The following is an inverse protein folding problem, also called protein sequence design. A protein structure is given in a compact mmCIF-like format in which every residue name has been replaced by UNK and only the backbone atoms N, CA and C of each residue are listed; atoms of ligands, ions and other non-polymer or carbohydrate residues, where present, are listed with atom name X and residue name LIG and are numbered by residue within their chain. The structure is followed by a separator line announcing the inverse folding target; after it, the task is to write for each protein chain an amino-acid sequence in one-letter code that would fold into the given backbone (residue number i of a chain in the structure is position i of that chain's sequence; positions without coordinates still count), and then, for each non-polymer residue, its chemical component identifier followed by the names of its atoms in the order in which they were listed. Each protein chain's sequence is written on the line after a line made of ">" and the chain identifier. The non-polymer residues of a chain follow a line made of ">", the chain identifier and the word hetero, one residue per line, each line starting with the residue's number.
data_IF_571706221176
#
_entry.id   IF_571706221176
#
_cell.length_a   1.000
_cell.length_b   1.000
_cell.length_c   1.000
_cell.angle_alpha   90.00
_cell.angle_beta   90.00
_cell.angle_gamma   90.00
#
_symmetry.space_group_name_H-M   'P 1'
#
loop_
_entity.id
_entity.type
_entity.pdbx_description
1 polymer ?
#
# COMPACT_ATOMS: atom_id res chain seq x y z
N UNK A 1 -36.51 10.44 -34.61
CA UNK A 1 -35.41 9.13 -34.67
C UNK A 1 -34.36 9.76 -33.74
N UNK A 2 -34.53 8.91 -31.86
CA UNK A 2 -33.38 9.37 -31.08
C UNK A 2 -32.04 8.68 -31.81
N UNK A 3 -31.65 9.35 -32.21
CA UNK A 3 -30.27 8.68 -32.33
C UNK A 3 -29.47 8.49 -30.69
N UNK A 4 -29.37 7.18 -30.21
CA UNK A 4 -28.87 6.55 -29.07
C UNK A 4 -27.42 6.73 -28.93
N UNK A 5 -26.72 7.60 -29.15
CA UNK A 5 -25.28 7.83 -28.77
C UNK A 5 -25.15 6.66 -27.50
N UNK A 6 -24.37 5.28 -28.04
CA UNK A 6 -23.94 4.46 -27.46
C UNK A 6 -22.35 5.15 -26.70
N UNK A 7 -22.01 5.81 -25.94
CA UNK A 7 -21.47 6.16 -25.19
C UNK A 7 -19.90 4.81 -25.48
N UNK A 8 -19.05 4.84 -26.38
CA UNK A 8 -18.39 3.77 -26.34
C UNK A 8 -17.12 3.79 -25.46
N UNK A 9 -16.48 2.81 -25.06
CA UNK A 9 -15.02 2.74 -24.00
C UNK A 9 -14.28 3.13 -25.27
N UNK A 10 -14.45 4.00 -26.27
CA UNK A 10 -13.35 4.57 -27.16
C UNK A 10 -13.20 6.11 -26.28
N UNK A 11 -12.49 6.17 -25.24
CA UNK A 11 -11.44 6.89 -24.13
C UNK A 11 -10.37 6.81 -24.46
N UNK A 12 -9.38 7.40 -24.12
CA UNK A 12 -7.57 7.19 -23.98
C UNK A 12 -7.35 6.31 -23.10
N UNK A 13 -6.44 5.85 -23.67
CA UNK A 13 -6.75 4.29 -23.07
C UNK A 13 -4.53 4.34 -22.16
N UNK A 14 -4.54 3.53 -20.96
CA UNK A 14 -3.61 3.61 -20.44
C UNK A 14 -3.30 2.35 -19.39
N UNK A 15 -1.59 1.80 -19.12
CA UNK A 15 -1.32 0.73 -18.59
C UNK A 15 -1.64 1.64 -17.02
N UNK A 16 -1.98 0.57 -16.23
CA UNK A 16 -2.07 0.22 -14.63
C UNK A 16 -2.16 -0.52 -14.19
N UNK A 17 -1.40 -0.14 -12.98
CA UNK A 17 -0.87 -1.72 -11.89
C UNK A 17 -1.93 -1.94 -11.27
N UNK A 18 -2.78 -3.02 -10.74
CA UNK A 18 -3.67 -3.14 -9.64
C UNK A 18 -3.24 -4.35 -8.97
N UNK A 19 -3.41 -4.32 -7.62
CA UNK A 19 -3.28 -4.86 -6.68
C UNK A 19 -4.73 -6.27 -6.90
N UNK A 20 -4.27 -7.49 -6.43
CA UNK A 20 -4.69 -8.71 -6.33
C UNK A 20 -4.26 -9.47 -4.71
N UNK A 21 -5.12 -9.43 -4.24
CA UNK A 21 -4.95 -10.45 -2.62
C UNK A 21 -4.58 -12.00 -3.35
N UNK A 22 -3.40 -12.53 -2.35
CA UNK A 22 -2.63 -13.86 -2.17
C UNK A 22 -2.57 -14.33 -1.15
N UNK A 23 -2.66 -13.55 0.18
CA UNK A 23 -2.16 -13.79 1.16
C UNK A 23 -3.21 -12.89 2.50
N UNK A 24 -3.56 -13.30 3.43
CA UNK A 24 -4.09 -12.21 4.43
C UNK A 24 -2.96 -11.59 5.43
N UNK A 25 -3.54 -10.28 5.85
CA UNK A 25 -2.64 -9.33 6.50
C UNK A 25 -1.74 -10.17 7.57
N UNK A 26 -1.00 -10.17 7.84
CA UNK A 26 0.07 -10.70 9.38
C UNK A 26 1.01 -9.19 9.89
N UNK A 27 1.51 -9.78 11.03
CA UNK A 27 2.34 -8.59 11.42
C UNK A 27 3.21 -8.17 10.71
N UNK A 28 4.12 -6.87 10.68
CA UNK A 28 5.06 -7.15 10.09
C UNK A 28 5.99 -7.85 10.96
N UNK A 29 7.34 -8.13 9.80
CA UNK A 29 8.77 -8.91 10.85
C UNK A 29 9.68 -7.63 11.05
N UNK A 30 9.59 -8.47 12.47
CA UNK A 30 10.94 -7.38 13.16
C UNK A 30 11.47 -6.93 12.43
N UNK A 31 12.32 -7.97 11.62
CA UNK A 31 13.57 -7.81 10.61
C UNK A 31 13.40 -6.46 9.39
N UNK A 32 11.90 -6.24 9.71
CA UNK A 32 11.51 -5.00 8.75
C UNK A 32 11.95 -3.63 9.40
N UNK A 33 11.19 -3.79 10.40
CA UNK A 33 10.87 -2.56 10.97
C UNK A 33 12.59 -1.90 11.47
N UNK A 34 13.53 -2.70 11.90
CA UNK A 34 14.80 -2.53 12.38
C UNK A 34 15.78 -2.37 11.32
N UNK A 35 16.06 -3.15 10.25
CA UNK A 35 16.65 -2.90 8.97
C UNK A 35 15.87 -1.96 8.04
N UNK A 36 14.93 -1.55 7.77
CA UNK A 36 14.21 -0.45 7.26
C UNK A 36 14.98 1.13 7.26
N UNK A 37 14.45 1.69 5.75
CA UNK A 37 15.03 2.85 6.27
C UNK A 37 14.09 4.09 7.20
N UNK A 38 14.31 4.98 7.81
CA UNK A 38 13.91 6.03 8.09
C UNK A 38 13.86 6.89 7.81
N UNK A 39 12.71 7.66 7.34
CA UNK A 39 12.28 9.33 7.05
C UNK A 39 12.21 10.13 7.80
N UNK A 40 12.99 11.46 7.38
CA UNK A 40 13.03 12.72 8.65
C UNK A 40 11.35 13.29 8.17
N UNK A 41 10.62 13.70 9.28
CA UNK A 41 9.46 14.49 9.07
C UNK A 41 10.16 15.90 9.01
N UNK A 42 9.42 16.33 8.07
CA UNK A 42 9.37 18.10 7.77
C UNK A 42 8.75 18.66 8.91
N UNK A 43 8.78 20.28 8.70
CA UNK A 43 7.73 20.88 10.13
C UNK A 43 6.38 20.35 9.91
N UNK A 44 5.76 19.63 8.89
CA UNK A 44 3.99 19.89 8.69
C UNK A 44 4.07 18.65 8.80
N UNK A 45 4.90 17.66 8.11
CA UNK A 45 4.94 15.71 8.43
C UNK A 45 4.76 15.19 9.82
N UNK A 46 4.22 14.10 9.34
CA UNK A 46 3.83 12.57 10.49
C UNK A 46 4.90 11.69 10.19
N UNK A 47 5.19 11.03 11.02
CA UNK A 47 5.94 9.56 11.31
C UNK A 47 5.01 8.80 11.07
N UNK A 48 4.75 7.55 9.93
CA UNK A 48 4.18 6.64 10.35
C UNK A 48 4.57 5.15 9.76
N UNK A 49 4.53 4.21 10.77
CA UNK A 49 5.17 2.92 10.99
C UNK A 49 4.32 1.89 10.30
N UNK A 50 5.36 1.24 9.66
CA UNK A 50 5.21 0.20 9.25
C UNK A 50 4.44 -1.13 10.26
N UNK A 51 3.11 -1.57 10.21
CA UNK A 51 2.89 -2.36 11.33
C UNK A 51 2.13 -3.75 10.82
N UNK A 52 1.71 -3.51 9.68
CA UNK A 52 1.20 -5.23 8.75
C UNK A 52 1.77 -4.94 7.06
N UNK A 53 2.06 -6.56 6.84
CA UNK A 53 2.22 -6.70 6.03
C UNK A 53 1.06 -7.62 5.01
N UNK A 54 1.09 -7.94 3.96
CA UNK A 54 0.44 -9.00 2.82
C UNK A 54 1.11 -9.15 1.34
N UNK A 55 1.40 -10.27 1.03
CA UNK A 55 1.87 -10.52 -0.35
C UNK A 55 0.68 -10.51 -1.22
N UNK A 56 0.96 -9.81 -2.28
CA UNK A 56 -0.23 -9.99 -3.26
C UNK A 56 0.12 -9.76 -4.94
N UNK A 57 -0.84 -9.86 -6.08
CA UNK A 57 0.27 -10.02 -7.36
C UNK A 57 -0.30 -8.13 -7.87
N UNK A 58 0.98 -7.82 -8.03
CA UNK A 58 0.78 -6.54 -9.34
C UNK A 58 0.22 -7.22 -10.30
N UNK A 59 -0.90 -6.69 -11.09
CA UNK A 59 -1.02 -7.17 -12.37
C UNK A 59 -1.61 -5.55 -13.51
N UNK A 60 -0.69 -5.86 -14.79
CA UNK A 60 -0.71 -4.39 -14.79
C UNK A 60 -2.11 -4.96 -16.26
N UNK A 61 -2.50 -3.92 -16.16
CA UNK A 61 -4.47 -3.48 -16.63
C UNK A 61 -4.13 -2.49 -17.95
N UNK A 62 -4.75 -2.58 -19.25
CA UNK A 62 -5.37 -1.44 -19.59
C UNK A 62 -6.61 -0.87 -19.09
N UNK A 63 -6.54 0.65 -19.17
CA UNK A 63 -7.75 1.57 -18.46
C UNK A 63 -7.93 2.33 -19.22
N UNK A 64 -9.71 2.52 -19.08
CA UNK A 64 -9.93 3.61 -19.77
C UNK A 64 -9.37 4.84 -18.80
N UNK A 65 -8.80 5.85 -19.12
CA UNK A 65 -8.50 6.84 -18.38
C UNK A 65 -9.33 7.99 -18.19
N UNK A 66 -10.40 8.17 -18.75
CA UNK A 66 -11.85 9.26 -18.88
C UNK A 66 -12.60 7.96 -17.74
N UNK A 67 -12.66 7.06 -17.80
CA UNK A 67 -13.86 5.96 -16.42
C UNK A 67 -12.97 5.67 -15.89
N UNK A 68 -12.12 5.18 -15.18
CA UNK A 68 -11.51 3.97 -14.73
C UNK A 68 -11.75 2.50 -15.06
N UNK A 69 -12.47 2.24 -16.12
CA UNK A 69 -12.79 1.16 -16.97
C UNK A 69 -11.66 0.09 -16.72
N UNK A 70 -11.85 -1.36 -16.91
CA UNK A 70 -10.91 -1.79 -17.35
C UNK A 70 -11.23 -2.08 -18.87
N UNK A 71 -10.23 -2.47 -19.83
CA UNK A 71 -10.98 -2.38 -21.02
C UNK A 71 -9.82 -4.38 -21.34
N UNK A 72 -8.68 -4.39 -20.77
CA UNK A 72 -8.13 -5.30 -21.42
C UNK A 72 -7.13 -5.79 -20.44
N UNK A 73 -6.70 -7.07 -20.01
CA UNK A 73 -5.54 -7.40 -19.40
C UNK A 73 -5.65 -9.14 -18.20
N UNK A 74 -5.17 -8.97 -17.40
CA UNK A 74 -3.94 -8.79 -17.33
C UNK A 74 -3.00 -8.98 -18.33
N UNK A 75 -2.06 -7.83 -18.17
CA UNK A 75 -1.03 -8.21 -19.66
C UNK A 75 0.27 -8.64 -18.88
N UNK A 76 0.75 -8.34 -17.69
CA UNK A 76 2.02 -8.63 -16.76
C UNK A 76 1.64 -9.17 -15.63
N UNK A 77 2.06 -9.43 -14.76
CA UNK A 77 2.18 -9.95 -13.70
C UNK A 77 3.47 -10.13 -13.12
N UNK A 78 3.64 -9.32 -11.64
CA UNK A 78 4.73 -9.33 -10.51
C UNK A 78 4.22 -9.74 -9.23
N UNK A 79 5.04 -10.02 -8.52
CA UNK A 79 4.91 -10.07 -6.68
C UNK A 79 5.24 -8.94 -6.23
N UNK A 80 4.09 -8.56 -5.31
CA UNK A 80 4.21 -7.29 -4.76
C UNK A 80 3.76 -7.44 -3.16
N UNK A 81 4.06 -6.68 -2.30
CA UNK A 81 3.78 -6.41 -1.01
C UNK A 81 2.82 -5.00 -0.48
N UNK A 82 1.67 -5.58 -0.30
CA UNK A 82 1.31 -4.15 0.48
C UNK A 82 1.64 -3.93 2.52
N UNK A 83 1.74 -2.94 2.44
CA UNK A 83 2.34 -2.45 3.40
C UNK A 83 1.48 -1.42 4.69
N UNK A 84 0.98 -1.77 5.98
CA UNK A 84 0.05 -0.84 6.24
C UNK A 84 1.29 0.21 7.25
N UNK A 85 1.06 1.07 7.07
CA UNK A 85 1.84 2.41 7.70
C UNK A 85 0.73 3.49 8.63
N UNK A 86 0.94 3.04 9.85
CA UNK A 86 0.27 3.76 11.10
C UNK A 86 0.80 5.19 11.83
N UNK A 87 0.47 6.44 12.53
CA UNK A 87 1.12 6.80 13.25
C UNK A 87 0.95 6.55 14.15
N UNK A 88 2.16 7.15 15.56
CA UNK A 88 2.22 6.35 16.46
C UNK A 88 1.31 6.22 17.63
N UNK A 89 0.18 7.06 17.61
CA UNK A 89 -0.91 7.33 18.23
C UNK A 89 -2.35 6.52 17.73
N UNK A 90 -1.88 5.71 16.42
CA UNK A 90 -3.16 4.61 16.02
C UNK A 90 -4.05 5.84 14.97
N UNK A 91 -3.91 6.98 15.03
CA UNK A 91 -5.10 8.13 14.36
C UNK A 91 -4.94 7.94 13.02
N UNK A 92 -4.06 7.61 11.96
CA UNK A 92 -4.32 7.84 10.72
C UNK A 92 -3.50 6.79 10.27
N UNK A 93 -3.78 5.83 9.35
CA UNK A 93 -2.85 4.91 8.40
C UNK A 93 -2.99 5.15 6.93
N UNK A 94 -1.93 4.55 6.32
CA UNK A 94 -1.60 4.77 5.08
C UNK A 94 -1.31 3.30 4.26
N UNK A 95 -1.79 2.68 3.79
CA UNK A 95 -1.59 1.74 3.19
C UNK A 95 -0.35 1.93 1.53
N UNK A 96 0.55 1.13 1.23
CA UNK A 96 1.35 1.57 0.50
C UNK A 96 2.05 -0.35 -0.34
N UNK A 97 1.17 0.20 -1.46
CA UNK A 97 2.41 -1.04 -2.04
C UNK A 97 3.20 -0.89 -3.21
N UNK A 98 3.80 -1.89 -2.99
CA UNK A 98 5.49 -1.94 -4.05
C UNK A 98 5.83 -3.06 -4.34
N UNK A 99 6.60 -3.23 -5.56
CA UNK A 99 7.26 -4.87 -6.52
C UNK A 99 8.03 -5.45 -5.18
N UNK A 100 7.37 -6.45 -5.06
CA UNK A 100 8.32 -7.53 -3.78
C UNK A 100 9.13 -8.37 -4.75
N UNK A 101 10.22 -8.80 -3.98
CA UNK A 101 11.06 -9.57 -4.57
C UNK A 101 11.30 -11.04 -4.14
N UNK A 102 11.07 -11.86 -5.16
CA UNK A 102 10.78 -12.89 -5.00
C UNK A 102 12.24 -13.90 -4.36
N UNK A 103 12.20 -14.41 -3.28
CA UNK A 103 13.90 -14.99 -3.08
C UNK A 103 13.59 -16.18 -2.15
N UNK A 104 14.13 -17.90 -2.65
CA UNK A 104 13.81 -18.94 -1.92
C UNK A 104 12.14 -19.12 -2.15
N UNK A 105 11.29 -18.71 -2.72
CA UNK A 105 9.75 -18.92 -2.61
C UNK A 105 9.44 -18.45 -1.44
N UNK A 106 10.00 -17.07 -0.94
CA UNK A 106 9.64 -16.52 0.31
C UNK A 106 9.35 -14.92 -0.53
N UNK A 107 8.60 -14.58 -0.59
CA UNK A 107 8.28 -12.78 -0.82
C UNK A 107 9.06 -11.91 0.03
N UNK A 108 9.68 -10.78 0.15
CA UNK A 108 10.53 -9.77 0.65
C UNK A 108 10.49 -8.78 0.10
N UNK A 109 10.72 -7.87 0.75
CA UNK A 109 10.28 -6.29 0.24
C UNK A 109 11.07 -5.28 -0.38
N UNK A 110 10.72 -4.38 -1.20
CA UNK A 110 12.32 -3.95 -1.69
C UNK A 110 13.33 -4.22 -1.77
N UNK A 111 14.56 -3.65 -1.93
CA UNK A 111 16.12 -3.58 -1.25
C UNK A 111 15.88 -2.17 -0.69
N UNK A 112 15.30 -1.25 -0.86
CA UNK A 112 14.98 -0.09 -0.23
C UNK A 112 14.02 0.23 0.84
N UNK A 113 13.22 -0.99 1.40
CA UNK A 113 12.00 -0.71 2.40
C UNK A 113 12.52 0.22 3.57
N UNK A 114 11.77 1.15 3.61
CA UNK A 114 11.05 2.15 4.47
C UNK A 114 10.35 1.50 5.59
N UNK A 115 11.08 1.35 7.10
CA UNK A 115 10.19 0.91 7.63
C UNK A 115 9.08 2.20 8.72
N UNK A 116 9.74 3.45 8.47
CA UNK A 116 9.67 4.53 9.22
C UNK A 116 9.54 6.06 7.96
N UNK A 117 7.71 5.91 7.78
CA UNK A 117 7.98 7.18 6.44
C UNK A 117 7.60 8.24 6.78
N UNK A 118 7.45 9.51 5.86
CA UNK A 118 7.06 10.68 6.45
C UNK A 118 6.16 11.30 5.27
N UNK A 119 5.20 11.73 5.79
CA UNK A 119 3.61 11.79 5.05
C UNK A 119 3.04 13.54 5.54
N UNK A 120 2.66 14.63 4.93
CA UNK A 120 1.50 15.50 5.26
C UNK A 120 0.32 14.41 5.78
N UNK A 121 -0.01 14.73 6.68
CA UNK A 121 -1.27 14.18 7.51
C UNK A 121 -2.52 13.82 6.71
N UNK A 122 -2.50 14.79 5.44
CA UNK A 122 -3.71 14.51 4.63
C UNK A 122 -3.32 13.73 3.45
N UNK A 123 -2.09 13.19 3.69
CA UNK A 123 -1.89 11.67 2.67
C UNK A 123 -2.29 10.38 3.46
N UNK A 124 -2.99 10.58 4.90
CA UNK A 124 -3.13 9.38 5.59
C UNK A 124 -4.74 9.40 5.90
N UNK A 125 -5.26 8.34 5.72
CA UNK A 125 -6.54 8.19 6.05
C UNK A 125 -7.04 8.36 7.62
N UNK A 126 -7.64 8.47 8.22
CA UNK A 126 -8.60 8.44 9.12
C UNK A 126 -8.83 6.98 9.78
N UNK A 127 -8.27 6.76 10.93
CA UNK A 127 -8.47 5.50 11.58
C UNK A 127 -9.49 5.46 12.66
N UNK A 128 -10.93 4.60 12.47
CA UNK A 128 -11.67 4.48 13.17
C UNK A 128 -11.42 3.82 14.81
N UNK A 129 -12.04 4.80 15.84
CA UNK A 129 -11.30 4.78 17.10
C UNK A 129 -11.22 3.41 17.73
N UNK A 130 -12.40 2.23 16.85
CA UNK A 130 -12.60 1.01 17.54
C UNK A 130 -10.87 0.00 17.20
N UNK A 131 -10.24 1.09 16.06
CA UNK A 131 -9.00 0.00 15.97
C UNK A 131 -7.58 0.88 16.31
N UNK A 132 -7.87 1.91 16.80
CA UNK A 132 -6.80 2.74 16.80
C UNK A 132 -5.46 2.15 17.89
N UNK A 133 -6.68 2.26 19.23
CA UNK A 133 -5.85 1.36 20.01
C UNK A 133 -4.97 -0.04 19.83
N UNK A 134 -5.68 -0.80 18.92
CA UNK A 134 -4.78 -1.82 18.15
C UNK A 134 -3.63 -1.61 17.45
N UNK A 135 -3.72 -0.80 16.56
CA UNK A 135 -2.19 -0.07 16.03
C UNK A 135 -1.43 0.57 16.72
N UNK A 136 -1.91 1.62 17.60
CA UNK A 136 -0.86 2.41 18.65
C UNK A 136 0.14 0.88 19.49
N UNK A 137 -0.41 0.04 20.27
CA UNK A 137 0.20 -1.00 20.58
C UNK A 137 1.00 -1.94 19.66
N UNK A 138 0.56 -1.96 18.17
CA UNK A 138 1.43 -2.46 17.25
C UNK A 138 2.32 -1.92 17.27
N UNK A 139 2.27 -0.37 17.17
CA UNK A 139 3.82 0.44 16.70
C UNK A 139 4.16 0.51 18.01
N UNK A 140 3.77 0.43 19.24
CA UNK A 140 4.60 0.27 20.41
C UNK A 140 5.58 -0.80 20.78
N UNK A 141 4.71 -2.37 20.31
CA UNK A 141 5.51 -3.75 20.29
C UNK A 141 6.90 -4.07 19.30
N UNK A 142 6.44 -2.46 18.02
CA UNK A 142 7.61 -3.15 17.08
C UNK A 142 8.62 -2.13 17.20
N UNK A 143 8.63 -0.75 17.70
CA UNK A 143 9.27 0.20 17.74
C UNK A 143 9.56 0.38 18.95
N UNK A 144 9.01 0.36 19.74
CA UNK A 144 9.16 0.36 21.27
C UNK A 144 9.11 -0.26 21.97
N UNK A 145 10.11 -1.21 21.99
CA UNK A 145 9.94 -2.75 22.73
C UNK A 145 10.28 -2.43 24.30
N UNK A 146 9.74 -2.85 25.18
CA UNK A 146 10.09 -2.83 26.81
C UNK A 146 11.38 -3.04 27.22
#
# INVERSE_FOLDING_TARGET
>A
MSSGYRRGNTGPKKLKWRWKDETENRSLPQSWADNGRTESSEEDEVQLYAIECRAGLLLEWVVNTRTGKLLRGPLSEKPGIRVLYVTADGEHALVKESEARETDGSWKPPKQFTSVIAKDIEEADPVPDSSQDHYRRSVEELYDPP
#
